data_IF_066004563057
#
_entry.id   IF_066004563057
#
_cell.length_a   1.000
_cell.length_b   1.000
_cell.length_c   1.000
_cell.angle_alpha   90.00
_cell.angle_beta   90.00
_cell.angle_gamma   90.00
#
_symmetry.space_group_name_H-M   'P 1'
#
loop_
_entity.id
_entity.type
_entity.pdbx_description
1 polymer ?
#
# COMPACT_ATOMS: atom_id res chain seq x y z
N UNK A 1 -26.83 -17.40 -4.16
CA UNK A 1 -27.93 -16.42 -4.09
C UNK A 1 -26.76 -15.57 -4.76
N UNK A 2 -27.51 -14.43 -5.78
CA UNK A 2 -26.81 -13.12 -6.48
C UNK A 2 -26.49 -12.53 -5.38
N UNK A 3 -27.42 -11.94 -4.31
CA UNK A 3 -26.84 -11.26 -3.36
C UNK A 3 -25.66 -11.46 -3.00
N UNK A 4 -24.78 -12.98 -2.49
CA UNK A 4 -23.94 -13.44 -1.29
C UNK A 4 -22.68 -13.06 -2.75
N UNK A 5 -22.85 -13.18 -3.88
CA UNK A 5 -21.74 -13.28 -4.79
C UNK A 5 -20.97 -11.36 -4.85
N UNK A 6 -22.28 -10.98 -4.79
CA UNK A 6 -22.15 -8.99 -5.31
C UNK A 6 -21.76 -9.11 -3.87
N UNK A 7 -22.32 -9.06 -2.82
CA UNK A 7 -21.35 -8.82 -1.48
C UNK A 7 -20.56 -9.04 -0.96
N UNK A 8 -19.84 -10.23 -1.92
CA UNK A 8 -18.33 -10.57 -1.70
C UNK A 8 -17.63 -10.34 -2.51
N UNK A 9 -18.22 -9.90 -3.39
CA UNK A 9 -17.56 -8.68 -4.71
C UNK A 9 -16.67 -7.08 -4.07
N UNK A 10 -17.50 -6.82 -3.12
CA UNK A 10 -17.80 -5.63 -2.46
C UNK A 10 -16.86 -5.88 -2.08
N UNK A 11 -16.65 -6.56 -0.61
CA UNK A 11 -15.80 -6.93 0.13
C UNK A 11 -14.50 -7.02 -0.19
N UNK A 12 -14.18 -7.84 -1.76
CA UNK A 12 -12.90 -7.70 -1.84
C UNK A 12 -12.44 -6.37 -2.96
N UNK A 13 -13.14 -5.71 -3.01
CA UNK A 13 -13.12 -4.31 -4.15
C UNK A 13 -12.64 -2.51 -2.83
N UNK A 14 -13.64 -3.28 -1.63
CA UNK A 14 -13.12 -2.27 -0.41
C UNK A 14 -11.64 -2.75 0.14
N UNK A 15 -11.27 -4.37 0.23
CA UNK A 15 -9.91 -4.44 0.30
C UNK A 15 -8.78 -4.05 -0.33
N UNK A 16 -9.02 -4.12 -2.01
CA UNK A 16 -8.37 -3.39 -3.21
C UNK A 16 -8.35 -2.00 -3.02
N UNK A 17 -9.27 -1.12 -2.78
CA UNK A 17 -9.11 0.54 -2.22
C UNK A 17 -8.00 0.73 -1.41
N UNK A 18 -8.13 -0.34 -0.32
CA UNK A 18 -7.43 0.07 0.92
C UNK A 18 -5.90 -0.39 0.66
N UNK A 19 -5.71 -1.23 0.07
CA UNK A 19 -4.38 -1.85 -0.06
C UNK A 19 -3.67 -0.38 -1.54
N UNK A 20 -4.28 0.15 -2.43
CA UNK A 20 -4.18 1.14 -3.16
C UNK A 20 -3.61 2.50 -2.50
N UNK A 21 -4.70 2.51 -1.55
CA UNK A 21 -4.60 3.68 -1.24
C UNK A 21 -3.18 4.09 0.21
N UNK A 22 -3.26 2.56 0.69
CA UNK A 22 -1.86 2.23 1.94
C UNK A 22 -0.50 2.50 1.11
N UNK A 23 -0.33 1.98 -0.51
CA UNK A 23 0.40 1.78 -1.43
C UNK A 23 0.76 3.45 -1.83
N UNK A 24 -0.24 4.28 -2.41
CA UNK A 24 0.06 5.76 -2.37
C UNK A 24 0.51 6.01 -1.13
N UNK A 25 0.34 5.85 0.14
CA UNK A 25 0.55 6.89 1.02
C UNK A 25 2.12 6.20 0.85
N UNK A 26 2.29 4.95 1.39
CA UNK A 26 3.81 4.20 1.61
C UNK A 26 5.07 5.18 0.30
N UNK A 27 4.18 4.85 -0.97
CA UNK A 27 5.38 5.59 -2.11
C UNK A 27 5.27 6.73 -1.86
N UNK A 28 4.65 7.50 -1.47
CA UNK A 28 4.88 9.24 -0.82
C UNK A 28 6.18 9.19 0.15
N UNK A 29 5.87 8.51 1.22
CA UNK A 29 6.77 8.88 2.67
C UNK A 29 8.00 8.31 2.28
N UNK A 30 8.13 7.01 1.18
CA UNK A 30 9.43 6.55 1.22
C UNK A 30 9.91 7.26 0.07
N UNK A 31 9.41 8.00 -0.82
CA UNK A 31 10.09 8.88 -1.90
C UNK A 31 10.54 10.12 -0.70
N UNK A 32 9.77 10.57 0.05
CA UNK A 32 10.02 11.65 0.89
C UNK A 32 11.27 11.32 1.73
N UNK A 33 11.32 10.34 2.70
CA UNK A 33 12.45 10.00 3.52
C UNK A 33 13.45 9.55 2.58
N UNK A 34 13.49 9.36 1.51
CA UNK A 34 14.99 8.61 0.58
C UNK A 34 15.42 10.38 0.00
N UNK A 35 14.51 11.27 -0.51
CA UNK A 35 15.19 12.88 -0.60
C UNK A 35 15.60 13.61 0.75
N UNK A 36 15.06 13.49 2.04
CA UNK A 36 15.35 13.50 2.58
C UNK A 36 16.65 13.12 3.15
N UNK A 37 17.37 12.15 2.91
CA UNK A 37 18.54 11.39 3.32
C UNK A 37 19.23 11.49 2.42
N UNK A 38 18.90 11.75 1.20
CA UNK A 38 19.99 12.44 0.44
C UNK A 38 20.17 13.58 0.67
N UNK A 39 19.41 14.36 1.00
CA UNK A 39 19.96 16.24 1.47
C UNK A 39 21.07 15.64 2.62
N UNK A 40 20.27 15.25 3.80
CA UNK A 40 21.65 15.03 4.96
C UNK A 40 22.47 14.45 4.62
N UNK A 41 22.68 13.70 3.89
CA UNK A 41 23.72 12.51 3.35
C UNK A 41 24.80 13.84 2.52
N UNK A 42 24.29 14.49 1.51
CA UNK A 42 24.96 16.05 1.05
C UNK A 42 26.03 16.67 1.82
N UNK A 43 24.78 17.15 2.70
CA UNK A 43 25.84 17.65 3.80
C UNK A 43 26.57 17.37 4.23
N UNK A 44 26.28 16.15 5.37
CA UNK A 44 27.76 15.50 6.00
C UNK A 44 29.11 15.52 4.78
N UNK A 45 28.92 14.83 3.72
CA UNK A 45 30.34 15.03 2.71
C UNK A 45 30.51 16.38 2.27
N UNK A 46 29.91 17.46 2.58
CA UNK A 46 30.31 18.81 2.45
C UNK A 46 31.54 18.99 2.63
N UNK A 47 31.72 19.01 4.22
CA UNK A 47 33.67 19.19 4.73
C UNK A 47 34.38 18.33 4.76
N UNK A 48 33.91 16.74 4.63
CA UNK A 48 35.10 15.78 4.55
C UNK A 48 35.69 15.92 2.84
N UNK A 49 37.14 15.49 2.77
CA UNK A 49 37.61 15.55 1.36
C UNK A 49 37.45 14.33 1.40
N UNK A 50 36.25 14.52 0.81
CA UNK A 50 35.73 12.93 -0.09
C UNK A 50 36.15 12.55 -0.92
N UNK A 51 36.38 11.04 -0.52
CA UNK A 51 36.52 10.40 -1.88
C UNK A 51 36.07 10.44 -3.22
N UNK A 52 36.42 10.85 -3.86
CA UNK A 52 35.94 10.86 -5.39
C UNK A 52 34.74 10.25 -5.88
N UNK A 53 35.58 8.73 -5.52
CA UNK A 53 34.08 8.11 -5.54
C UNK A 53 32.72 7.50 -4.22
N UNK A 54 33.02 8.06 -4.20
CA UNK A 54 31.56 8.60 -2.76
C UNK A 54 30.60 9.42 -3.46
N UNK A 55 31.07 10.63 -4.01
CA UNK A 55 30.18 11.95 -4.16
C UNK A 55 29.80 11.22 -5.98
N UNK A 56 30.48 10.01 -6.72
CA UNK A 56 29.74 9.55 -7.68
C UNK A 56 28.75 8.75 -7.28
N UNK A 57 28.59 7.63 -6.32
CA UNK A 57 27.52 7.03 -6.01
C UNK A 57 26.53 8.01 -4.87
N UNK A 58 27.16 8.94 -4.72
CA UNK A 58 25.35 9.65 -4.21
C UNK A 58 24.95 10.80 -5.60
N UNK A 59 25.41 11.34 -6.17
CA UNK A 59 25.21 11.63 -7.67
C UNK A 59 24.65 10.57 -8.45
N UNK A 60 24.33 9.19 -8.26
CA UNK A 60 24.01 8.25 -9.04
C UNK A 60 22.25 7.91 -8.18
N UNK A 61 22.68 8.19 -6.77
CA UNK A 61 21.57 7.54 -6.10
C UNK A 61 20.30 8.74 -5.97
N UNK A 62 20.25 9.61 -6.34
CA UNK A 62 19.96 11.52 -6.66
C UNK A 62 19.35 11.36 -7.73
N UNK A 63 19.80 10.71 -8.83
CA UNK A 63 19.16 10.52 -10.16
C UNK A 63 18.11 9.04 -10.23
N UNK A 64 18.46 8.14 -9.28
CA UNK A 64 17.63 7.10 -8.97
C UNK A 64 16.19 7.51 -8.12
N UNK A 65 16.67 8.39 -7.14
CA UNK A 65 15.56 9.01 -6.84
C UNK A 65 14.70 9.93 -7.60
N UNK A 66 15.28 10.66 -8.37
CA UNK A 66 14.22 11.10 -9.44
C UNK A 66 13.56 10.73 -10.37
N UNK A 67 14.44 9.60 -10.89
CA UNK A 67 13.09 8.87 -11.67
C UNK A 67 12.06 7.70 -11.22
N UNK A 68 12.46 7.41 -9.68
CA UNK A 68 11.88 6.44 -8.98
C UNK A 68 10.11 7.94 -8.76
N UNK A 69 10.53 8.89 -8.59
CA UNK A 69 9.52 9.82 -8.20
C UNK A 69 8.29 10.04 -9.28
N UNK A 70 9.32 10.08 -10.44
CA UNK A 70 8.05 10.05 -11.87
C UNK A 70 7.44 8.64 -12.00
N UNK A 71 8.38 7.51 -11.89
CA UNK A 71 6.91 6.57 -11.89
C UNK A 71 6.48 6.53 -10.91
N UNK A 72 6.70 6.75 -9.72
CA UNK A 72 5.30 6.86 -8.79
C UNK A 72 4.00 7.46 -8.92
N UNK A 73 4.18 8.93 -9.54
CA UNK A 73 3.54 9.40 -10.21
C UNK A 73 2.81 9.17 -11.10
N UNK A 74 3.12 7.97 -12.21
CA UNK A 74 2.64 7.89 -13.37
C UNK A 74 1.94 6.42 -12.96
N UNK A 75 1.71 5.92 -11.67
CA UNK A 75 0.84 4.48 -11.24
C UNK A 75 -0.24 4.98 -10.68
N UNK A 76 -0.41 6.07 -10.44
CA UNK A 76 -2.11 6.57 -10.39
C UNK A 76 -2.39 5.94 -9.38
N UNK A 77 -2.04 5.36 -8.04
CA UNK A 77 -3.13 4.69 -7.50
C UNK A 77 -3.85 5.14 -6.74
N UNK A 78 -3.83 6.34 -6.15
CA UNK A 78 -5.03 7.25 -6.02
C UNK A 78 -6.27 7.16 -6.91
N UNK A 79 -5.89 7.49 -8.29
CA UNK A 79 -6.85 7.65 -9.46
C UNK A 79 -7.53 6.37 -9.47
N UNK A 80 -7.06 5.24 -9.65
CA UNK A 80 -6.96 3.82 -9.31
C UNK A 80 -7.83 3.42 -8.15
N UNK A 81 -7.76 4.03 -7.35
CA UNK A 81 -8.55 3.78 -6.08
C UNK A 81 -10.12 3.96 -6.02
N UNK A 82 -9.88 5.54 -6.24
CA UNK A 82 -11.07 6.53 -6.35
C UNK A 82 -12.03 5.82 -7.37
N UNK A 83 -11.66 4.57 -8.59
CA UNK A 83 -12.73 4.01 -9.67
C UNK A 83 -13.09 2.97 -9.06
N UNK A 84 -11.93 2.15 -7.78
CA UNK A 84 -12.53 0.89 -7.18
C UNK A 84 -13.58 1.40 -6.27
N UNK A 85 -13.60 2.35 -5.53
CA UNK A 85 -14.16 3.42 -4.77
C UNK A 85 -16.03 3.33 -5.52
N UNK A 86 -16.19 4.46 -6.38
CA UNK A 86 -17.24 4.30 -7.18
C UNK A 86 -17.89 2.96 -8.00
N UNK A 87 -17.27 2.34 -8.00
CA UNK A 87 -17.67 1.11 -8.08
C UNK A 87 -18.45 0.03 -7.37
N UNK A 88 -17.55 0.27 -5.60
CA UNK A 88 -17.76 -0.86 -4.70
C UNK A 88 -19.56 -0.35 -4.01
N UNK A 89 -19.46 1.27 -4.32
CA UNK A 89 -20.29 2.50 -4.46
C UNK A 89 -21.94 1.89 -5.29
N UNK A 90 -21.41 1.52 -6.34
CA UNK A 90 -22.18 0.88 -7.01
C UNK A 90 -22.61 -0.61 -6.98
N UNK A 91 -21.60 -1.24 -6.47
CA UNK A 91 -22.15 -2.81 -5.99
C UNK A 91 -23.26 -2.20 -4.73
N UNK A 92 -22.90 -1.66 -4.03
CA UNK A 92 -24.06 -1.59 -2.62
C UNK A 92 -25.32 -1.25 -2.94
N UNK A 93 -25.84 -0.34 -4.27
CA UNK A 93 -27.42 -0.56 -4.49
C UNK A 93 -27.43 -1.24 -5.29
N UNK A 94 -26.63 -2.62 -5.99
CA UNK A 94 -27.20 -3.62 -6.98
C UNK A 94 -27.56 -4.33 -5.92
N UNK A 95 -26.48 -4.72 -4.39
CA UNK A 95 -26.77 -5.44 -3.18
C UNK A 95 -28.18 -5.66 -2.68
N UNK A 96 -28.45 -4.40 -2.44
CA UNK A 96 -30.13 -4.20 -1.85
C UNK A 96 -30.92 -4.94 -2.95
N UNK A 97 -31.04 -3.94 -4.10
CA UNK A 97 -31.96 -4.95 -5.36
C UNK A 97 -31.82 -6.06 -5.56
N UNK A 98 -30.71 -6.64 -5.20
CA UNK A 98 -30.48 -8.45 -4.95
C UNK A 98 -31.11 -9.28 -3.79
N UNK A 99 -30.67 -8.07 -3.04
CA UNK A 99 -32.31 -9.04 -1.44
C UNK A 99 -33.20 -8.78 -1.71
N UNK A 100 -34.04 -7.67 -2.30
CA UNK A 100 -35.47 -7.16 -2.82
C UNK A 100 -36.10 -8.33 -3.71
N UNK A 101 -35.00 -8.41 -4.89
CA UNK A 101 -35.62 -9.90 -5.88
C UNK A 101 -35.84 -10.82 -5.44
N UNK A 102 -34.72 -11.37 -4.61
CA UNK A 102 -34.52 -12.79 -3.88
C UNK A 102 -35.94 -13.11 -2.81
N UNK A 103 -36.39 -11.83 -2.21
CA UNK A 103 -37.27 -11.82 -1.06
C UNK A 103 -38.27 -11.92 -1.93
N UNK A 104 -38.62 -11.32 -3.07
CA UNK A 104 -40.20 -11.27 -3.71
C UNK A 104 -39.93 -12.61 -4.68
N UNK A 105 -38.85 -13.18 -4.87
CA UNK A 105 -38.87 -14.31 -6.34
C UNK A 105 -38.98 -14.21 -7.71
N UNK A 106 -38.46 -13.00 -7.70
CA UNK A 106 -38.52 -12.15 -9.16
C UNK A 106 -37.22 -12.48 -10.04
N UNK A 107 -37.17 -12.85 -11.16
CA UNK A 107 -35.89 -12.62 -12.23
C UNK A 107 -34.98 -12.11 -11.87
N UNK A 108 -34.15 -12.30 -11.60
CA UNK A 108 -33.04 -11.47 -11.05
C UNK A 108 -31.83 -11.39 -12.70
N UNK A 109 -32.49 -11.83 -13.46
CA UNK A 109 -31.66 -12.24 -14.89
C UNK A 109 -30.93 -9.89 -15.38
N UNK A 110 -31.87 -9.47 -15.28
CA UNK A 110 -31.61 -8.34 -15.66
C UNK A 110 -30.35 -7.46 -14.78
N UNK A 111 -30.63 -7.72 -13.35
CA UNK A 111 -29.26 -7.45 -12.88
C UNK A 111 -28.54 -8.26 -12.68
N UNK A 112 -28.40 -9.64 -12.67
CA UNK A 112 -27.26 -10.34 -13.16
C UNK A 112 -26.32 -9.58 -14.39
N UNK A 113 -26.96 -9.41 -15.30
CA UNK A 113 -26.12 -8.19 -16.38
C UNK A 113 -25.52 -6.98 -16.18
N UNK A 114 -26.21 -6.46 -15.13
CA UNK A 114 -25.83 -5.06 -15.03
C UNK A 114 -24.83 -5.24 -13.89
N UNK A 115 -25.03 -6.40 -12.90
CA UNK A 115 -23.60 -6.65 -12.18
C UNK A 115 -22.43 -7.19 -13.17
N UNK A 116 -22.69 -7.82 -13.98
CA UNK A 116 -21.47 -8.23 -14.86
C UNK A 116 -20.50 -6.77 -15.80
N UNK A 117 -21.55 -5.83 -16.20
CA UNK A 117 -21.47 -4.85 -16.68
C UNK A 117 -19.90 -4.24 -15.52
N UNK A 118 -20.25 -4.06 -13.77
CA UNK A 118 -20.47 -3.25 -12.92
C UNK A 118 -18.84 -3.99 -12.95
N UNK A 119 -19.18 -5.44 -13.01
CA UNK A 119 -17.45 -6.49 -13.04
C UNK A 119 -16.26 -5.86 -14.12
N UNK A 120 -16.71 -5.40 -14.58
CA UNK A 120 -16.06 -5.10 -16.40
C UNK A 120 -15.24 -3.64 -16.18
N UNK A 121 -16.22 -2.63 -15.45
CA UNK A 121 -15.98 -1.19 -15.42
C UNK A 121 -14.51 -1.15 -14.75
N UNK A 122 -14.42 -1.97 -13.65
CA UNK A 122 -12.78 -1.81 -12.98
C UNK A 122 -11.95 -2.75 -12.99
N UNK A 123 -10.22 -2.07 -12.47
CA UNK A 123 -9.27 -3.02 -12.40
C UNK A 123 -10.01 -4.82 -11.80
N UNK A 124 -9.18 -5.97 -12.31
CA UNK A 124 -9.65 -6.84 -11.42
C UNK A 124 -8.79 -7.18 -10.16
N UNK A 125 -9.40 -7.48 -9.41
CA UNK A 125 -9.38 -8.13 -7.75
C UNK A 125 -7.53 -8.51 -8.05
N UNK A 126 -6.76 -8.56 -6.97
CA UNK A 126 -5.70 -9.58 -6.94
C UNK A 126 -5.89 -10.57 -6.29
N UNK A 127 -5.18 -11.68 -6.17
CA UNK A 127 -5.39 -12.86 -5.89
C UNK A 127 -5.33 -13.24 -3.99
N UNK A 128 -4.56 -11.65 -3.89
CA UNK A 128 -4.55 -11.94 -2.59
C UNK A 128 -5.86 -11.25 -1.68
N UNK A 129 -6.69 -10.09 -2.72
CA UNK A 129 -7.55 -9.54 -2.55
C UNK A 129 -8.59 -10.20 -1.32
N UNK A 130 -9.25 -11.61 -1.92
CA UNK A 130 -10.07 -12.19 -1.64
C UNK A 130 -9.87 -13.00 -0.11
N UNK A 131 -8.65 -13.60 0.49
CA UNK A 131 -8.32 -14.70 1.51
C UNK A 131 -8.51 -13.11 2.90
N UNK A 132 -7.67 -11.69 2.19
CA UNK A 132 -7.80 -10.77 3.17
C UNK A 132 -9.12 -10.67 3.48
N UNK A 133 -9.83 -10.20 2.48
CA UNK A 133 -11.24 -9.65 2.57
C UNK A 133 -11.92 -10.39 3.61
N UNK A 134 -12.01 -11.79 3.43
CA UNK A 134 -12.78 -13.11 4.32
C UNK A 134 -11.86 -13.24 5.91
N UNK A 135 -10.66 -13.01 5.89
CA UNK A 135 -9.94 -12.52 7.00
C UNK A 135 -10.84 -11.42 7.84
N UNK A 136 -10.60 -10.63 7.05
CA UNK A 136 -11.39 -9.05 7.75
C UNK A 136 -12.63 -9.36 8.19
N UNK A 137 -13.35 -9.60 7.38
CA UNK A 137 -14.36 -10.23 7.75
C UNK A 137 -14.91 -11.25 8.76
N UNK A 138 -14.22 -12.30 9.09
CA UNK A 138 -14.44 -13.20 9.77
C UNK A 138 -14.63 -12.61 11.21
N UNK A 139 -12.92 -12.46 11.57
CA UNK A 139 -12.23 -12.06 12.14
C UNK A 139 -12.85 -10.61 13.11
N UNK A 140 -13.61 -9.52 12.47
CA UNK A 140 -14.30 -8.47 12.81
C UNK A 140 -15.65 -8.85 12.81
N UNK A 141 -16.31 -10.08 12.73
CA UNK A 141 -17.51 -10.26 13.60
C UNK A 141 -18.07 -10.33 14.52
N UNK A 142 -18.68 -9.93 15.02
CA UNK A 142 -19.68 -10.18 16.61
C UNK A 142 -19.85 -11.81 16.50
N UNK A 143 -20.29 -12.75 15.68
CA UNK A 143 -20.72 -13.65 15.66
C UNK A 143 -20.17 -14.28 14.64
N UNK A 144 -19.02 -15.09 14.36
CA UNK A 144 -18.03 -15.59 13.58
C UNK A 144 -18.95 -16.71 13.15
N UNK A 145 -20.08 -17.62 13.73
CA UNK A 145 -20.53 -18.53 13.34
C UNK A 145 -21.95 -18.22 12.22
N UNK A 146 -22.07 -16.84 11.63
CA UNK A 146 -23.13 -16.08 10.64
C UNK A 146 -22.29 -15.74 9.66
N UNK A 147 -20.26 -16.00 9.44
CA UNK A 147 -20.40 -15.69 8.64
C UNK A 147 -20.03 -16.90 7.49
N UNK A 148 -20.64 -16.13 5.87
CA UNK A 148 -20.99 -17.10 4.86
C UNK A 148 -19.93 -16.40 3.89
N UNK A 149 -18.90 -17.84 3.25
CA UNK A 149 -18.74 -18.89 3.28
C UNK A 149 -17.46 -18.74 4.66
N UNK A 150 -17.54 -19.89 5.48
CA UNK A 150 -16.38 -19.92 6.61
C UNK A 150 -14.95 -19.86 5.95
N UNK A 151 -14.36 -19.50 6.69
CA UNK A 151 -12.75 -19.46 6.13
C UNK A 151 -12.23 -20.71 6.40
N UNK A 152 -11.55 -21.49 5.00
CA UNK A 152 -10.17 -22.34 5.34
C UNK A 152 -9.22 -22.35 5.70
N UNK A 153 -8.72 -22.78 6.63
CA UNK A 153 -7.69 -22.75 7.46
C UNK A 153 -6.23 -22.49 6.15
N UNK A 154 -6.18 -22.72 5.37
CA UNK A 154 -5.54 -22.27 4.20
C UNK A 154 -5.74 -20.90 3.64
N UNK A 155 -7.12 -20.40 3.71
CA UNK A 155 -7.23 -19.01 3.48
C UNK A 155 -7.12 -18.31 4.52
N UNK A 156 -7.14 -18.76 5.67
CA UNK A 156 -6.28 -17.83 6.89
C UNK A 156 -4.62 -17.46 6.63
N UNK A 157 -4.12 -18.62 6.45
CA UNK A 157 -2.86 -18.28 6.26
C UNK A 157 -2.68 -17.76 5.22
N UNK A 158 -3.00 -17.86 4.28
CA UNK A 158 -2.57 -17.14 2.99
C UNK A 158 -2.59 -15.73 3.62
N UNK A 159 -3.60 -15.21 4.15
CA UNK A 159 -4.06 -14.13 4.88
C UNK A 159 -2.77 -13.20 5.67
N UNK A 160 -2.71 -14.43 6.42
CA UNK A 160 -1.70 -14.02 8.33
C UNK A 160 -0.24 -13.70 6.96
N UNK A 161 -0.05 -15.04 6.49
CA UNK A 161 1.58 -14.75 5.66
C UNK A 161 1.33 -13.15 4.58
N UNK A 162 0.51 -13.21 3.76
CA UNK A 162 0.57 -11.68 2.73
C UNK A 162 0.76 -10.46 3.86
N UNK A 163 -0.17 -10.56 5.06
CA UNK A 163 0.28 -9.66 5.87
C UNK A 163 1.86 -9.02 6.87
N UNK A 164 2.15 -10.28 6.81
CA UNK A 164 3.35 -10.77 7.55
C UNK A 164 4.48 -10.11 6.40
N UNK A 165 3.93 -11.13 4.99
CA UNK A 165 5.49 -10.62 4.20
C UNK A 165 5.24 -8.87 3.84
N UNK A 166 3.84 -8.23 3.47
CA UNK A 166 3.93 -6.61 3.08
C UNK A 166 4.58 -5.69 4.08
N UNK A 167 4.31 -6.32 5.66
CA UNK A 167 4.71 -5.81 6.80
C UNK A 167 6.73 -5.71 6.72
N UNK A 168 7.04 -6.82 5.93
CA UNK A 168 8.61 -7.03 6.28
C UNK A 168 8.90 -6.13 5.02
N UNK A 169 8.27 -6.36 4.12
CA UNK A 169 8.84 -5.41 2.65
C UNK A 169 8.81 -4.31 2.84
N UNK A 170 7.58 -3.67 3.35
CA UNK A 170 7.71 -2.27 3.69
C UNK A 170 8.78 -1.65 4.57
N UNK A 171 8.69 -2.72 6.00
CA UNK A 171 9.97 -2.11 6.88
C UNK A 171 11.25 -2.27 6.24
N UNK A 172 11.52 -3.27 4.92
CA UNK A 172 13.16 -3.31 4.61
C UNK A 172 13.10 -2.33 3.52
N UNK A 173 12.25 -1.62 3.04
CA UNK A 173 12.71 -0.16 2.20
C UNK A 173 12.79 0.79 2.70
N UNK A 174 12.07 0.93 4.44
CA UNK A 174 12.60 2.27 5.07
C UNK A 174 13.38 1.63 5.81
N UNK A 175 14.50 0.68 6.23
CA UNK A 175 15.70 0.51 6.72
C UNK A 175 16.36 0.72 5.58
N UNK A 176 16.73 0.28 4.13
CA UNK A 176 17.57 0.08 3.11
C UNK A 176 18.85 1.62 3.36
N UNK A 177 18.01 2.78 3.53
CA UNK A 177 19.00 4.00 2.94
C UNK A 177 19.94 4.16 4.65
N UNK A 178 19.53 3.66 5.71
CA UNK A 178 20.34 3.37 6.95
C UNK A 178 21.38 2.11 6.20
N UNK A 179 20.78 0.77 5.76
CA UNK A 179 21.96 -0.03 5.40
C UNK A 179 22.90 -0.06 4.70
N UNK A 180 22.50 0.99 3.58
CA UNK A 180 23.55 1.65 2.82
C UNK A 180 24.59 2.02 3.03
N UNK A 181 24.58 3.24 4.46
CA UNK A 181 25.16 4.22 4.92
C UNK A 181 26.04 3.36 6.32
N UNK A 182 25.17 2.36 6.75
CA UNK A 182 26.49 1.06 7.93
C UNK A 182 26.95 0.65 6.62
N UNK A 183 27.06 -0.17 5.85
CA UNK A 183 27.76 -0.42 4.53
C UNK A 183 28.85 0.09 4.23
N UNK A 184 28.41 1.51 3.43
CA UNK A 184 29.44 2.52 2.88
C UNK A 184 30.05 2.87 4.38
N UNK A 185 30.07 3.13 5.57
CA UNK A 185 30.82 3.73 6.26
C UNK A 185 31.25 3.19 7.59
N UNK A 186 30.90 1.92 7.64
CA UNK A 186 31.55 0.83 8.76
C UNK A 186 30.57 1.46 10.12
N UNK A 187 31.52 1.13 11.42
CA UNK A 187 31.43 1.02 12.50
C UNK A 187 31.07 3.11 13.09
N UNK A 188 31.12 3.96 11.83
CA UNK A 188 31.29 5.39 12.70
C UNK A 188 29.81 5.74 12.13
N UNK A 189 28.24 5.13 12.12
CA UNK A 189 27.52 5.58 12.05
C UNK A 189 26.88 6.53 13.05
N UNK A 190 27.12 6.14 14.19
CA UNK A 190 27.16 7.38 15.63
C UNK A 190 27.58 8.74 15.35
N UNK A 191 28.87 8.44 14.72
CA UNK A 191 29.54 9.96 14.49
C UNK A 191 28.50 10.78 13.03
N UNK A 192 27.83 9.77 12.34
CA UNK A 192 26.95 10.43 10.97
C UNK A 192 25.67 10.92 12.14
N UNK A 193 24.93 10.14 12.58
CA UNK A 193 23.94 10.40 13.37
C UNK A 193 24.15 11.67 14.20
N UNK A 194 25.08 11.97 14.97
CA UNK A 194 25.36 12.84 16.07
C UNK A 194 25.61 14.38 14.84
N UNK A 195 26.36 14.04 13.86
CA UNK A 195 26.73 15.49 13.08
C UNK A 195 25.71 15.89 12.87
N UNK A 196 24.72 14.93 12.25
CA UNK A 196 23.25 15.39 11.33
C UNK A 196 22.25 16.15 13.07
N UNK A 197 22.23 15.68 14.09
CA UNK A 197 21.43 15.91 15.22
C UNK A 197 22.40 17.36 15.51
N UNK A 198 23.76 17.65 15.60
CA UNK A 198 24.56 19.19 15.60
C UNK A 198 24.00 20.06 14.95
N UNK A 199 24.34 19.30 13.26
CA UNK A 199 23.90 20.35 12.66
C UNK A 199 22.32 20.83 12.75
N UNK A 200 21.20 20.03 12.54
CA UNK A 200 20.12 20.61 12.96
C UNK A 200 19.93 21.50 14.50
N UNK A 201 20.53 21.37 15.39
CA UNK A 201 20.72 22.00 16.33
C UNK A 201 21.18 23.43 16.31
N UNK A 202 22.25 23.43 15.12
CA UNK A 202 22.66 24.53 14.84
C UNK A 202 22.20 25.55 13.88
N UNK A 203 21.37 24.73 13.02
CA UNK A 203 20.04 25.59 12.43
C UNK A 203 19.21 26.13 12.86
N UNK A 204 18.38 25.30 14.19
CA UNK A 204 17.13 25.78 14.95
C UNK A 204 18.02 26.90 16.26
N UNK A 205 18.75 27.08 16.27
CA UNK A 205 19.46 28.04 17.08
C UNK A 205 19.97 29.42 16.36
N UNK A 206 19.83 29.39 15.35
CA UNK A 206 19.69 31.08 14.18
C UNK A 206 18.80 31.56 13.97
N UNK A 207 18.09 31.12 14.29
CA UNK A 207 16.58 31.62 14.12
C UNK A 207 15.63 32.25 15.15
#
# INVERSE_FOLDING_TARGET
>A
MLSNGIWWTRQTRIRTERRLLSNAFHSQVILFWYSFYSVAVSIYYLNDTSDPNSNKYWLIYSVLVLVVSGFMNGLSYKERAASVKENYEHLKTLYVRAIELEKTGESCNDLALEYEAALNKCENQAPADYPEALYDTFYSAIDQSKVEPHPTQYQIDIALKNRKYRKLYISSLYLLPFAITVLLNGNDIVSFVAKCIRFLAKLGCNL
#
